data_IF_026114230184
#
_entry.id   IF_026114230184
#
_cell.length_a   1.000
_cell.length_b   1.000
_cell.length_c   1.000
_cell.angle_alpha   90.00
_cell.angle_beta   90.00
_cell.angle_gamma   90.00
#
_symmetry.space_group_name_H-M   'P 1'
#
loop_
_entity.id
_entity.type
_entity.pdbx_description
1 polymer ?
#
# COMPACT_ATOMS: atom_id res chain seq x y z
N UNK A 1 -9.08 24.17 -2.59
CA UNK A 1 -9.40 22.80 -2.14
C UNK A 1 -7.94 22.98 -1.77
N UNK A 2 -7.23 22.22 -0.78
CA UNK A 2 -5.75 21.41 -0.99
C UNK A 2 -5.88 20.19 -0.19
N UNK A 3 -5.28 19.20 -1.30
CA UNK A 3 -5.31 17.93 -1.00
C UNK A 3 -3.52 18.04 -0.96
N UNK A 4 -4.19 17.28 0.31
CA UNK A 4 -2.76 16.84 1.28
C UNK A 4 -2.62 15.03 1.80
N UNK A 5 -3.88 14.39 1.17
CA UNK A 5 -4.04 12.88 1.65
C UNK A 5 -3.67 11.73 0.45
N UNK A 6 -3.10 11.79 -0.27
CA UNK A 6 -2.30 10.70 -1.57
C UNK A 6 -2.20 9.31 -1.15
N UNK A 7 -1.65 9.40 0.34
CA UNK A 7 -1.55 8.17 0.49
C UNK A 7 -2.65 7.40 0.85
N UNK A 8 -3.97 7.85 0.72
CA UNK A 8 -5.70 7.36 1.24
C UNK A 8 -5.94 6.78 -0.46
N UNK A 9 -5.98 7.91 -1.64
CA UNK A 9 -6.21 7.94 -2.88
C UNK A 9 -5.51 8.76 -3.56
N UNK A 10 -5.13 8.79 -4.91
CA UNK A 10 -4.73 9.67 -5.58
C UNK A 10 -5.69 9.90 -6.91
N UNK A 11 -5.95 10.84 -7.53
CA UNK A 11 -6.72 11.31 -8.70
C UNK A 11 -6.58 10.35 -10.20
N UNK A 12 -7.59 9.58 -10.61
CA UNK A 12 -6.94 8.83 -11.84
C UNK A 12 -5.98 9.70 -12.88
N UNK A 13 -5.01 9.14 -13.23
CA UNK A 13 -4.13 10.30 -14.43
C UNK A 13 -4.98 10.41 -15.38
N UNK A 14 -5.61 11.45 -16.45
CA UNK A 14 -5.67 11.80 -17.53
C UNK A 14 -5.88 10.37 -18.75
N UNK A 15 -4.33 10.41 -18.71
CA UNK A 15 -4.17 9.54 -19.68
C UNK A 15 -4.52 7.77 -19.38
N UNK A 16 -4.40 7.48 -18.49
CA UNK A 16 -5.21 6.20 -17.74
C UNK A 16 -6.76 5.98 -17.68
N UNK A 17 -7.58 7.23 -17.62
CA UNK A 17 -8.95 7.00 -17.91
C UNK A 17 -8.90 7.44 -18.99
N UNK A 18 -8.17 8.09 -19.80
CA UNK A 18 -8.72 7.91 -21.72
C UNK A 18 -8.25 6.46 -22.07
N UNK A 19 -7.19 5.77 -21.54
CA UNK A 19 -6.85 4.26 -22.04
C UNK A 19 -8.17 3.21 -21.46
N UNK A 20 -8.68 3.65 -20.47
CA UNK A 20 -9.40 3.07 -19.97
C UNK A 20 -10.92 3.55 -20.66
N UNK A 21 -11.59 4.39 -20.67
CA UNK A 21 -12.78 4.83 -22.13
C UNK A 21 -12.69 4.28 -23.31
N UNK A 22 -11.45 4.40 -24.04
CA UNK A 22 -11.43 4.09 -25.37
C UNK A 22 -11.36 2.26 -25.01
N UNK A 23 -10.68 1.37 -24.04
CA UNK A 23 -10.51 -0.16 -24.22
C UNK A 23 -12.20 -0.19 -24.14
N UNK A 24 -13.40 0.98 -23.08
CA UNK A 24 -14.13 0.24 -23.41
C UNK A 24 -15.33 0.07 -24.41
N UNK A 25 -14.89 1.27 -25.37
CA UNK A 25 -15.55 1.88 -26.30
C UNK A 25 -15.54 0.33 -27.45
N UNK A 26 -14.02 0.12 -27.93
CA UNK A 26 -13.05 -0.29 -28.73
C UNK A 26 -13.33 -2.16 -28.45
N UNK A 27 -13.26 -2.51 -27.64
CA UNK A 27 -12.89 -4.00 -26.34
C UNK A 27 -13.87 -4.25 -25.86
N UNK A 28 -14.87 -4.63 -25.96
CA UNK A 28 -16.58 -4.83 -25.04
C UNK A 28 -16.59 -6.18 -25.05
N UNK A 29 -15.89 -7.03 -25.99
CA UNK A 29 -16.37 -8.54 -26.56
C UNK A 29 -15.09 -9.23 -24.77
N UNK A 30 -16.00 -10.05 -24.51
CA UNK A 30 -15.32 -11.10 -23.51
C UNK A 30 -13.91 -12.00 -24.17
N UNK A 31 -13.16 -11.69 -23.61
CA UNK A 31 -12.00 -12.23 -24.44
C UNK A 31 -12.10 -13.80 -24.55
N UNK A 32 -12.34 -14.24 -23.90
CA UNK A 32 -12.99 -16.22 -23.43
C UNK A 32 -13.92 -16.61 -25.06
N UNK A 33 -14.49 -15.78 -25.59
CA UNK A 33 -14.77 -15.90 -26.99
C UNK A 33 -14.45 -16.26 -28.47
N UNK A 34 -14.53 -17.18 -28.94
CA UNK A 34 -14.21 -17.61 -29.85
C UNK A 34 -14.28 -16.94 -31.28
N UNK A 35 -15.57 -16.09 -31.41
CA UNK A 35 -15.36 -14.70 -32.31
C UNK A 35 -14.44 -13.73 -32.71
N UNK A 36 -14.74 -13.44 -33.70
CA UNK A 36 -13.41 -12.42 -33.78
C UNK A 36 -13.13 -11.16 -33.25
N UNK A 37 -14.57 -10.79 -32.11
CA UNK A 37 -14.12 -9.87 -31.06
C UNK A 37 -13.36 -9.72 -29.99
N UNK A 38 -13.97 -11.23 -29.95
CA UNK A 38 -13.12 -12.03 -28.53
C UNK A 38 -11.53 -12.26 -28.82
N UNK A 39 -11.37 -12.63 -30.16
CA UNK A 39 -9.96 -12.95 -30.11
C UNK A 39 -9.12 -11.78 -30.28
N UNK A 40 -9.60 -10.58 -30.46
CA UNK A 40 -9.23 -9.39 -30.75
C UNK A 40 -8.89 -9.18 -29.37
N UNK A 41 -9.92 -8.80 -28.43
CA UNK A 41 -9.94 -8.47 -26.80
C UNK A 41 -9.04 -9.40 -25.86
N UNK A 42 -8.85 -10.55 -26.54
CA UNK A 42 -7.43 -11.74 -25.77
C UNK A 42 -6.29 -11.23 -26.03
N UNK A 43 -6.31 -10.73 -27.40
CA UNK A 43 -5.18 -10.48 -28.00
C UNK A 43 -4.42 -9.23 -27.13
N UNK A 44 -5.58 -8.24 -26.97
CA UNK A 44 -5.13 -6.92 -26.39
C UNK A 44 -4.97 -7.25 -25.27
N UNK A 45 -5.67 -8.22 -23.90
CA UNK A 45 -5.70 -8.39 -22.28
C UNK A 45 -3.89 -9.06 -22.71
N UNK A 46 -3.60 -10.01 -23.67
CA UNK A 46 -2.33 -10.94 -23.42
C UNK A 46 -1.35 -9.87 -24.08
N UNK A 47 -1.44 -8.72 -24.28
CA UNK A 47 -0.10 -7.54 -24.54
C UNK A 47 0.12 -6.70 -23.50
N UNK A 48 -1.06 -6.63 -22.90
CA UNK A 48 -1.02 -5.67 -21.61
C UNK A 48 -0.48 -6.56 -20.40
N UNK A 49 -1.24 -7.38 -20.18
CA UNK A 49 -0.02 -8.68 -19.69
C UNK A 49 0.84 -8.89 -19.43
N UNK A 50 1.71 -8.98 -20.38
CA UNK A 50 3.10 -9.69 -20.99
C UNK A 50 4.16 -7.52 -20.81
N UNK A 51 3.27 -6.51 -21.19
CA UNK A 51 3.89 -5.32 -21.01
C UNK A 51 3.95 -5.43 -19.06
N UNK A 52 2.94 -5.50 -18.53
CA UNK A 52 2.72 -5.31 -17.02
C UNK A 52 3.75 -6.46 -16.82
N UNK A 53 3.94 -7.70 -16.58
CA UNK A 53 4.97 -8.37 -17.09
C UNK A 53 6.29 -8.11 -16.86
N UNK A 54 7.06 -7.48 -17.89
CA UNK A 54 8.12 -6.86 -18.07
C UNK A 54 8.54 -5.99 -17.26
N UNK A 55 7.33 -4.89 -17.30
CA UNK A 55 7.56 -3.67 -16.10
C UNK A 55 7.89 -4.04 -14.99
N UNK A 56 7.19 -4.98 -14.63
CA UNK A 56 7.44 -5.51 -12.85
C UNK A 56 8.41 -6.78 -12.79
N UNK A 57 9.09 -7.13 -13.87
CA UNK A 57 10.36 -8.37 -13.86
C UNK A 57 9.59 -9.45 -13.58
N UNK A 58 8.42 -9.99 -14.16
CA UNK A 58 7.45 -11.12 -13.62
C UNK A 58 7.28 -11.91 -15.28
N UNK A 59 7.07 -13.07 -14.83
CA UNK A 59 6.53 -13.90 -15.99
C UNK A 59 4.91 -13.09 -16.16
N UNK A 60 3.88 -13.68 -17.06
CA UNK A 60 2.73 -13.29 -17.66
C UNK A 60 2.03 -13.86 -16.76
N UNK A 61 2.22 -15.48 -16.51
CA UNK A 61 1.55 -16.06 -15.82
C UNK A 61 1.01 -16.08 -14.00
N UNK A 62 2.27 -14.85 -13.34
CA UNK A 62 1.96 -14.74 -12.57
C UNK A 62 0.82 -13.43 -11.80
N UNK A 63 0.57 -12.93 -12.96
CA UNK A 63 -0.46 -12.00 -12.72
C UNK A 63 -2.50 -12.61 -12.24
N UNK A 64 -2.31 -11.82 -11.28
CA UNK A 64 -3.70 -12.35 -11.07
C UNK A 64 -4.10 -10.92 -10.77
N UNK A 65 -5.65 -10.34 -11.37
CA UNK A 65 -5.78 -9.29 -11.25
C UNK A 65 -7.38 -9.33 -10.43
N UNK A 66 -7.28 -8.61 -9.50
CA UNK A 66 -8.42 -8.37 -8.73
C UNK A 66 -9.37 -7.11 -8.58
N UNK A 67 -10.07 -6.68 -7.74
CA UNK A 67 -11.11 -5.42 -7.89
C UNK A 67 -9.91 -4.63 -6.30
N UNK A 68 -8.75 -5.01 -6.03
CA UNK A 68 -8.35 -3.99 -4.91
C UNK A 68 -7.32 -4.76 -3.98
N UNK A 69 -6.60 -3.89 -3.14
CA UNK A 69 -5.45 -4.45 -2.37
C UNK A 69 -6.70 -5.26 -1.42
N UNK A 70 -7.82 -4.97 -1.23
CA UNK A 70 -8.11 -6.27 -0.10
C UNK A 70 -8.85 -7.16 -0.30
N UNK A 71 -9.19 -7.40 -2.00
CA UNK A 71 -9.22 -8.98 -2.15
C UNK A 71 -7.81 -9.46 -2.22
N UNK A 72 -6.97 -8.58 -3.11
CA UNK A 72 -5.69 -9.18 -3.16
C UNK A 72 -4.61 -9.60 -1.36
N UNK A 73 -4.86 -9.13 -0.44
CA UNK A 73 -4.69 -9.75 0.91
C UNK A 73 -5.37 -10.54 1.13
N UNK A 74 -6.58 -10.90 1.10
CA UNK A 74 -7.68 -11.45 1.60
C UNK A 74 -6.82 -12.69 0.78
N UNK A 75 -7.55 -12.85 -0.27
CA UNK A 75 -6.80 -14.14 -1.61
C UNK A 75 -5.26 -14.77 -0.77
N UNK A 76 -4.29 -13.89 -0.50
CA UNK A 76 -2.95 -14.11 0.08
C UNK A 76 -2.99 -14.75 1.36
N UNK A 77 -3.84 -14.42 2.30
CA UNK A 77 -3.59 -14.87 3.66
C UNK A 77 -4.76 -15.91 4.12
N UNK A 78 -6.24 -15.96 3.26
CA UNK A 78 -6.93 -17.23 3.23
C UNK A 78 -6.33 -18.36 2.46
N UNK A 79 -5.97 -17.52 0.75
CA UNK A 79 -5.70 -18.64 0.34
C UNK A 79 -4.35 -19.64 0.55
N UNK A 80 -3.43 -18.97 0.90
CA UNK A 80 -1.93 -19.74 1.97
C UNK A 80 -2.18 -20.71 2.69
N UNK A 81 -2.98 -19.99 3.60
CA UNK A 81 -3.59 -20.69 5.64
C UNK A 81 -4.54 -22.02 4.81
N UNK A 82 -5.14 -21.82 3.98
CA UNK A 82 -6.15 -23.23 3.10
C UNK A 82 -5.20 -24.09 2.62
N UNK A 83 -4.25 -23.77 1.75
CA UNK A 83 -3.59 -24.25 0.92
C UNK A 83 -2.50 -25.28 1.73
N UNK A 84 -1.34 -24.63 2.64
CA UNK A 84 -0.43 -24.88 3.75
C UNK A 84 -0.56 -25.28 5.26
N UNK A 85 -1.57 -25.56 5.35
CA UNK A 85 -2.27 -25.92 6.59
C UNK A 85 -1.66 -27.17 7.51
N UNK A 86 -1.62 -28.11 6.37
CA UNK A 86 -0.82 -29.39 6.50
C UNK A 86 0.85 -29.36 7.03
N UNK A 87 1.25 -28.42 6.76
CA UNK A 87 2.88 -27.89 6.99
C UNK A 87 3.17 -27.14 8.24
N UNK A 88 1.98 -26.13 7.89
CA UNK A 88 2.20 -25.62 9.67
C UNK A 88 0.87 -24.97 10.01
N UNK A 89 0.58 -23.82 10.69
CA UNK A 89 -0.03 -22.65 11.36
C UNK A 89 -0.16 -21.51 11.46
N UNK A 90 1.31 -21.46 11.54
CA UNK A 90 1.88 -20.04 12.11
C UNK A 90 2.34 -18.89 11.23
N UNK A 91 1.93 -17.99 11.07
CA UNK A 91 1.79 -16.25 10.47
C UNK A 91 2.39 -15.37 10.96
N UNK A 92 3.67 -14.89 10.55
CA UNK A 92 3.87 -13.71 10.96
C UNK A 92 3.77 -12.88 9.82
N UNK A 93 3.42 -11.83 10.46
CA UNK A 93 3.03 -10.21 10.34
C UNK A 93 4.07 -8.91 10.09
N UNK A 94 3.84 -8.49 9.49
CA UNK A 94 4.30 -6.85 10.59
C UNK A 94 3.61 -6.37 11.32
N UNK A 95 4.14 -5.45 12.13
CA UNK A 95 3.53 -4.53 12.89
C UNK A 95 2.97 -3.48 12.11
N UNK A 96 3.59 -3.22 10.68
CA UNK A 96 3.11 -2.16 10.04
C UNK A 96 1.77 -2.33 8.93
N UNK A 97 0.93 -3.24 9.59
CA UNK A 97 0.42 -4.19 8.12
C UNK A 97 -1.03 -3.44 8.08
N UNK A 98 -1.54 -3.17 6.67
CA UNK A 98 -2.86 -2.79 6.72
C UNK A 98 -4.03 -3.46 7.34
N UNK A 99 -5.22 -3.04 7.77
CA UNK A 99 -6.02 -4.12 8.27
C UNK A 99 -6.67 -5.45 7.20
N UNK A 100 -6.56 -4.99 5.79
CA UNK A 100 -6.82 -6.11 4.87
C UNK A 100 -6.63 -7.30 5.22
N UNK A 101 -4.82 -7.33 5.81
CA UNK A 101 -3.79 -8.08 6.37
C UNK A 101 -4.42 -8.53 7.82
N UNK A 102 -4.24 -7.75 8.49
CA UNK A 102 -4.72 -7.96 9.96
C UNK A 102 -6.27 -8.77 10.18
N UNK A 103 -6.79 -8.16 9.36
CA UNK A 103 -8.20 -8.38 10.17
C UNK A 103 -7.96 -9.98 9.41
N UNK A 104 -8.31 -10.47 8.08
CA UNK A 104 -8.18 -11.93 7.77
C UNK A 104 -7.11 -13.16 8.61
N UNK A 105 -5.76 -12.34 8.76
CA UNK A 105 -5.08 -13.46 9.49
C UNK A 105 -5.78 -13.73 10.93
N UNK A 106 -6.17 -12.45 11.65
CA UNK A 106 -6.33 -12.67 12.67
C UNK A 106 -8.04 -13.44 12.67
N UNK A 107 -9.02 -13.80 11.89
CA UNK A 107 -9.82 -14.23 11.62
C UNK A 107 -9.30 -15.89 11.56
N UNK A 108 -8.21 -16.06 11.18
CA UNK A 108 -7.86 -17.72 11.02
C UNK A 108 -6.96 -18.00 12.41
N UNK A 109 -7.33 -17.29 13.65
CA UNK A 109 -7.34 -17.70 14.83
C UNK A 109 -8.57 -18.54 15.39
N UNK A 110 -9.61 -18.22 14.69
CA UNK A 110 -10.68 -19.40 15.52
C UNK A 110 -10.59 -20.68 14.21
N UNK A 111 -9.68 -20.74 13.11
CA UNK A 111 -9.46 -22.16 12.44
C UNK A 111 -8.18 -22.77 13.31
N UNK A 112 -7.34 -22.02 14.07
CA UNK A 112 -6.53 -23.03 15.16
C UNK A 112 -5.07 -22.52 14.23
N UNK A 113 -4.84 -21.54 13.56
CA UNK A 113 -3.90 -20.80 13.18
C UNK A 113 -3.08 -19.74 14.26
N UNK A 114 -1.99 -19.80 14.46
CA UNK A 114 -1.32 -18.48 15.49
C UNK A 114 -0.74 -17.85 14.42
N UNK A 115 -1.08 -16.40 15.01
CA UNK A 115 -0.63 -15.26 14.27
C UNK A 115 -0.12 -14.34 15.49
N UNK A 116 1.42 -14.11 14.89
CA UNK A 116 2.29 -13.39 15.44
C UNK A 116 2.62 -12.21 14.92
N UNK A 117 2.55 -11.04 15.60
CA UNK A 117 3.54 -9.52 14.83
C UNK A 117 4.66 -9.77 15.20
N UNK A 118 5.87 -9.20 14.32
CA UNK A 118 7.26 -9.32 13.97
C UNK A 118 7.43 -7.49 14.83
N UNK A 119 8.56 -7.79 16.19
CA UNK A 119 8.92 -6.74 16.36
C UNK A 119 9.41 -5.59 15.57
N UNK A 120 10.03 -4.67 15.62
CA UNK A 120 10.33 -3.34 14.81
C UNK A 120 11.77 -2.90 15.54
N UNK A 121 12.52 -2.77 14.82
CA UNK A 121 13.70 -2.13 15.37
C UNK A 121 13.59 -0.62 15.80
N UNK A 122 14.53 0.36 16.25
CA UNK A 122 14.29 1.63 16.63
C UNK A 122 13.75 2.48 15.57
N UNK A 123 14.36 2.51 14.35
CA UNK A 123 14.26 3.21 13.11
C UNK A 123 12.30 2.34 12.24
N UNK A 124 11.72 1.15 12.85
CA UNK A 124 10.39 1.31 12.42
C UNK A 124 10.83 0.10 11.25
N UNK A 125 11.73 -0.28 11.17
CA UNK A 125 11.93 -1.48 10.21
C UNK A 125 11.30 -2.61 10.86
N UNK A 126 11.07 -3.92 10.40
CA UNK A 126 11.48 -5.29 11.09
C UNK A 126 12.54 -5.44 11.67
N UNK A 127 12.86 -6.04 12.70
CA UNK A 127 14.03 -6.37 12.81
C UNK A 127 13.92 -7.86 12.69
N UNK A 128 15.07 -8.29 11.80
CA UNK A 128 15.64 -9.02 11.43
C UNK A 128 15.86 -10.78 12.10
N UNK A 129 16.85 -9.77 12.86
CA UNK A 129 17.02 -11.27 14.15
C UNK A 129 15.71 -11.82 15.02
N UNK A 130 15.19 -10.46 15.13
CA UNK A 130 13.89 -11.19 15.92
C UNK A 130 12.57 -12.03 15.12
N UNK A 131 12.96 -11.43 14.05
CA UNK A 131 12.31 -12.36 12.42
C UNK A 131 12.43 -13.71 12.83
N UNK A 132 13.77 -13.96 12.48
CA UNK A 132 14.82 -15.14 12.63
C UNK A 132 14.61 -15.91 13.46
N UNK A 133 14.16 -15.15 14.99
CA UNK A 133 13.88 -16.43 16.31
C UNK A 133 12.77 -16.60 15.63
N UNK A 134 11.58 -15.55 15.32
CA UNK A 134 10.49 -16.40 15.47
C UNK A 134 10.01 -17.34 13.74
N UNK A 135 10.84 -17.65 13.87
CA UNK A 135 10.34 -18.51 12.32
C UNK A 135 10.45 -20.17 12.67
N UNK A 136 9.43 -20.87 12.40
CA UNK A 136 9.68 -22.01 13.20
C UNK A 136 9.40 -23.23 11.92
N UNK A 137 9.29 -24.05 11.91
CA UNK A 137 9.19 -25.06 10.66
C UNK A 137 7.46 -25.68 10.56
N UNK A 138 6.54 -24.41 11.39
CA UNK A 138 4.95 -24.72 11.27
C UNK A 138 4.85 -23.29 10.42
N UNK A 139 6.15 -22.17 10.33
CA UNK A 139 5.76 -20.92 9.50
C UNK A 139 4.76 -21.70 8.35
N UNK A 140 4.15 -20.96 7.89
CA UNK A 140 3.64 -20.88 6.41
C UNK A 140 3.78 -19.33 5.74
N UNK A 141 3.62 -18.17 6.28
CA UNK A 141 3.52 -17.16 5.73
C UNK A 141 4.79 -16.46 6.44
N UNK A 142 5.38 -15.04 5.79
CA UNK A 142 5.53 -13.86 6.79
C UNK A 142 4.94 -13.20 5.80
N UNK A 143 4.33 -12.09 6.02
CA UNK A 143 3.62 -10.79 5.27
C UNK A 143 4.49 -9.11 6.01
N UNK A 144 5.16 -8.57 5.24
CA UNK A 144 5.89 -7.41 5.09
C UNK A 144 5.67 -6.67 4.55
N UNK A 145 4.66 -5.30 4.84
CA UNK A 145 4.46 -4.08 3.35
C UNK A 145 6.16 -3.74 3.20
N UNK A 146 5.86 -3.45 2.19
CA UNK A 146 7.24 -2.74 1.55
C UNK A 146 7.32 -1.57 1.85
N UNK A 147 6.19 -0.77 2.21
CA UNK A 147 5.90 0.89 2.91
C UNK A 147 5.00 1.08 3.16
N UNK A 148 4.96 1.27 4.66
CA UNK A 148 3.71 1.41 5.38
C UNK A 148 2.91 2.68 5.01
N UNK A 149 1.93 2.89 5.63
CA UNK A 149 0.53 3.38 4.90
C UNK A 149 1.02 5.06 5.89
N UNK A 150 1.32 4.96 6.99
CA UNK A 150 1.39 5.85 8.13
C UNK A 150 2.63 6.76 8.48
N UNK A 151 3.80 6.05 8.44
CA UNK A 151 4.82 6.77 8.86
C UNK A 151 5.52 6.60 7.43
N UNK A 152 5.72 6.01 6.63
CA UNK A 152 6.27 5.80 4.82
C UNK A 152 7.53 5.33 4.87
N UNK A 153 7.84 4.19 6.30
CA UNK A 153 9.34 3.82 6.51
C UNK A 153 9.59 2.70 5.50
N UNK A 154 10.53 2.24 4.60
CA UNK A 154 10.63 1.43 3.73
C UNK A 154 11.36 0.21 4.81
N UNK A 155 10.84 -0.59 3.91
CA UNK A 155 11.02 -2.02 4.91
C UNK A 155 12.13 -2.85 4.26
N UNK A 156 12.96 -3.54 4.53
CA UNK A 156 14.02 -4.61 4.12
C UNK A 156 13.61 -5.49 3.52
N UNK A 157 12.75 -5.20 2.25
CA UNK A 157 12.03 -6.48 1.66
C UNK A 157 13.21 -7.76 1.05
N UNK A 158 14.08 -7.15 0.55
CA UNK A 158 15.05 -7.93 -0.19
C UNK A 158 15.85 -9.04 1.03
N UNK A 159 16.13 -8.53 2.17
CA UNK A 159 16.98 -8.90 3.28
C UNK A 159 15.88 -10.05 3.54
N UNK A 160 14.58 -9.72 4.03
CA UNK A 160 13.81 -10.57 4.57
C UNK A 160 13.66 -11.54 3.44
N UNK A 161 13.69 -11.21 2.39
CA UNK A 161 13.10 -12.79 0.94
C UNK A 161 14.66 -13.25 1.24
N UNK A 162 15.90 -12.50 1.24
CA UNK A 162 16.88 -13.64 1.50
C UNK A 162 16.79 -14.92 2.43
N UNK A 163 16.48 -14.16 3.97
CA UNK A 163 16.96 -15.03 4.97
C UNK A 163 15.59 -16.53 4.51
N UNK A 164 14.31 -15.99 4.14
CA UNK A 164 13.32 -16.54 4.02
C UNK A 164 13.84 -18.15 3.06
N UNK A 165 14.81 -17.75 2.13
CA UNK A 165 15.15 -18.90 0.99
C UNK A 165 15.26 -20.09 1.54
N UNK A 166 16.12 -20.32 3.15
CA UNK A 166 16.17 -21.44 3.85
C UNK A 166 15.06 -21.76 4.78
N UNK A 167 13.75 -21.20 4.10
CA UNK A 167 12.70 -22.31 5.07
C UNK A 167 11.75 -22.79 3.75
N UNK A 168 11.56 -23.60 3.34
CA UNK A 168 11.23 -24.14 1.91
C UNK A 168 9.73 -24.07 2.06
N UNK A 169 8.45 -23.78 3.13
CA UNK A 169 7.52 -24.00 3.26
C UNK A 169 6.84 -22.77 3.59
N UNK A 170 7.94 -21.54 4.22
CA UNK A 170 7.51 -20.31 4.32
C UNK A 170 7.24 -19.50 3.05
N UNK A 171 5.96 -19.23 2.77
CA UNK A 171 5.84 -18.21 1.86
C UNK A 171 5.55 -16.73 2.22
N UNK A 172 6.32 -15.82 0.87
CA UNK A 172 6.81 -14.31 1.46
C UNK A 172 6.06 -13.61 0.86
N UNK A 173 5.12 -12.82 1.23
CA UNK A 173 4.35 -11.95 0.81
C UNK A 173 4.90 -10.60 1.48
N UNK A 174 4.68 -9.31 0.13
CA UNK A 174 4.80 -7.99 0.09
C UNK A 174 3.51 -7.60 -0.09
N UNK A 175 2.60 -6.53 0.68
CA UNK A 175 2.02 -5.46 0.43
C UNK A 175 2.92 -3.90 -0.16
N UNK A 176 3.41 -3.89 -1.60
CA UNK A 176 3.50 -2.91 -2.12
C UNK A 176 3.12 -1.79 -2.59
N UNK A 177 1.39 -1.34 -2.08
CA UNK A 177 0.83 -0.47 -2.53
C UNK A 177 1.18 1.30 -2.57
N UNK A 178 2.10 1.27 -1.68
CA UNK A 178 3.09 2.21 -0.96
C UNK A 178 4.02 2.50 -1.92
N UNK A 179 4.68 1.57 -2.26
CA UNK A 179 6.01 1.10 -3.47
C UNK A 179 5.73 1.61 -4.38
N UNK A 180 4.97 1.53 -5.05
CA UNK A 180 5.07 1.28 -6.71
C UNK A 180 5.04 3.07 -6.92
N UNK A 181 6.02 3.15 -8.19
CA UNK A 181 6.11 4.85 -8.58
C UNK A 181 6.83 5.60 -7.35
N UNK A 182 6.83 5.42 -6.36
CA UNK A 182 7.77 6.25 -4.87
C UNK A 182 8.90 5.72 -5.14
N UNK A 183 9.49 4.36 -4.65
CA UNK A 183 10.38 4.21 -4.64
C UNK A 183 11.21 2.77 -5.85
N UNK A 184 12.64 2.49 -6.28
CA UNK A 184 12.60 1.65 -7.05
C UNK A 184 12.34 0.44 -6.21
N UNK A 185 11.74 -0.45 -7.24
CA UNK A 185 11.11 -1.97 -6.89
C UNK A 185 12.31 -2.85 -6.87
N UNK A 186 11.86 -4.19 -6.62
CA UNK A 186 13.04 -5.24 -6.96
C UNK A 186 11.63 -6.32 -6.04
N UNK A 187 10.98 -7.38 -6.60
CA UNK A 187 10.40 -8.29 -6.51
C UNK A 187 11.17 -9.99 -6.12
N UNK A 188 12.72 -9.92 -6.60
CA UNK A 188 13.11 -11.28 -7.14
C UNK A 188 12.86 -12.49 -5.69
N UNK A 189 13.20 -11.75 -4.80
CA UNK A 189 12.92 -12.61 -3.88
C UNK A 189 11.48 -12.45 -3.27
N UNK A 190 10.36 -12.35 -3.50
CA UNK A 190 9.30 -11.94 -2.89
C UNK A 190 8.63 -12.95 -3.60
N UNK A 191 7.74 -13.49 -2.88
CA UNK A 191 6.61 -15.06 -3.77
C UNK A 191 5.35 -14.17 -3.92
N UNK A 192 4.93 -13.57 -2.95
CA UNK A 192 3.67 -12.88 -3.26
C UNK A 192 3.64 -10.82 -3.40
N UNK A 193 2.71 -10.41 -4.26
CA UNK A 193 3.26 -9.19 -4.03
C UNK A 193 1.59 -8.15 -4.23
N UNK A 194 1.13 -8.01 -3.60
CA UNK A 194 -0.18 -6.87 -3.55
C UNK A 194 0.01 -5.26 -3.72
N UNK A 195 -0.63 -5.50 -5.04
CA UNK A 195 -0.35 -3.87 -6.00
C UNK A 195 -1.86 -3.16 -5.91
N UNK A 196 -2.19 -1.67 -5.14
CA UNK A 196 -3.00 -1.21 -5.16
C UNK A 196 -2.93 -0.12 -6.42
N UNK A 197 -3.60 0.10 -7.93
CA UNK A 197 -3.10 1.24 -8.99
C UNK A 197 -3.75 2.30 -8.27
N UNK A 198 -4.80 2.69 -7.73
CA UNK A 198 -5.33 4.26 -6.77
C UNK A 198 -4.24 4.59 -6.26
N UNK A 199 -3.34 4.26 -5.69
CA UNK A 199 -2.45 4.45 -4.73
C UNK A 199 -0.95 5.52 -5.90
N UNK A 200 -0.70 5.19 -7.21
CA UNK A 200 -0.04 5.79 -8.51
C UNK A 200 -0.71 6.01 -9.28
N UNK A 201 -2.21 6.69 -9.34
CA UNK A 201 -3.08 7.78 -9.88
C UNK A 201 -3.81 6.63 -11.26
N UNK A 202 -3.36 5.61 -10.80
CA UNK A 202 -4.71 3.87 -11.83
C UNK A 202 -5.89 3.98 -11.45
N UNK A 203 -6.78 3.16 -11.76
CA UNK A 203 -8.47 3.02 -11.27
C UNK A 203 -8.50 2.37 -9.90
N UNK A 204 -9.31 3.15 -9.28
CA UNK A 204 -9.94 2.38 -8.08
C UNK A 204 -10.79 1.54 -8.41
N UNK A 205 -11.20 0.63 -7.54
CA UNK A 205 -11.60 -0.59 -7.69
C UNK A 205 -11.20 -1.97 -8.76
N UNK A 206 -9.62 -1.71 -8.76
CA UNK A 206 -8.45 -2.41 -9.45
C UNK A 206 -7.20 -2.91 -8.54
N UNK A 207 -6.79 -4.21 -8.50
CA UNK A 207 -5.79 -4.79 -7.71
C UNK A 207 -4.95 -5.39 -8.83
N UNK A 208 -3.88 -5.94 -8.59
CA UNK A 208 -2.96 -6.93 -8.41
C UNK A 208 -2.32 -7.64 -7.71
N UNK A 209 -2.50 -9.19 -8.00
CA UNK A 209 -1.60 -10.37 -6.62
C UNK A 209 -0.53 -10.45 -7.96
N UNK A 210 1.31 -10.22 -7.75
CA UNK A 210 1.84 -11.29 -8.69
C UNK A 210 2.35 -12.47 -7.93
N UNK A 211 2.25 -13.59 -8.35
CA UNK A 211 2.13 -14.90 -7.41
C UNK A 211 3.47 -15.59 -8.10
N UNK A 212 4.54 -15.72 -7.76
CA UNK A 212 5.45 -16.68 -8.22
C UNK A 212 5.12 -18.18 -8.44
N UNK A 213 5.41 -18.68 -9.49
CA UNK A 213 4.89 -20.17 -10.39
C UNK A 213 4.85 -21.09 -8.89
N UNK A 214 5.57 -21.14 -8.15
CA UNK A 214 6.10 -22.18 -7.21
C UNK A 214 5.16 -22.45 -5.91
N UNK A 215 4.40 -20.94 -6.12
CA UNK A 215 3.07 -20.69 -4.94
C UNK A 215 1.56 -21.43 -5.57
N UNK A 216 1.12 -21.77 -4.53
CA UNK A 216 0.07 -22.45 -4.90
C UNK A 216 -1.12 -21.61 -3.35
N UNK A 217 -2.12 -21.34 -4.57
CA UNK A 217 -3.62 -20.67 -3.76
C UNK A 217 -4.87 -21.62 -3.60
N UNK A 218 -5.19 -21.69 -2.41
CA UNK A 218 -6.67 -22.02 -2.51
C UNK A 218 -7.56 -20.59 -2.62
N UNK A 219 -8.13 -20.60 -4.32
CA UNK A 219 -9.38 -19.13 -4.50
C UNK A 219 -10.43 -18.68 -3.44
N UNK A 220 -10.20 -17.84 -3.62
CA UNK A 220 -11.42 -16.88 -2.59
C UNK A 220 -12.27 -16.70 -3.28
N UNK A 221 -12.51 -16.72 -4.82
CA UNK A 221 -13.73 -16.86 -6.05
C UNK A 221 -13.28 -17.31 -7.09
N UNK A 222 -14.74 -18.85 -6.45
CA UNK A 222 -14.35 -20.04 -7.51
C UNK A 222 -15.31 -19.62 -8.30
N UNK A 223 -15.41 -20.17 -9.64
CA UNK A 223 -16.19 -20.37 -10.90
C UNK A 223 -15.41 -21.00 -11.88
N UNK A 224 -15.74 -20.32 -13.60
CA UNK A 224 -15.22 -20.96 -14.54
C UNK A 224 -13.67 -20.52 -14.36
N UNK A 225 -12.63 -20.95 -15.65
CA UNK A 225 -11.58 -20.72 -15.77
C UNK A 225 -11.46 -19.50 -16.84
N UNK A 226 -11.07 -19.14 -16.42
CA UNK A 226 -10.94 -17.15 -17.18
C UNK A 226 -9.25 -16.73 -17.50
N UNK A 227 -8.56 -15.95 -16.87
CA UNK A 227 -7.39 -15.43 -16.78
C UNK A 227 -6.33 -16.73 -16.12
N UNK A 228 -7.04 -16.93 -14.45
CA UNK A 228 -6.02 -17.75 -13.70
C UNK A 228 -7.01 -18.29 -13.22
N UNK A 229 -6.72 -19.96 -12.43
CA UNK A 229 -7.21 -20.40 -11.78
C UNK A 229 -7.79 -20.27 -10.61
N UNK A 230 -6.80 -19.20 -9.68
CA UNK A 230 -7.17 -18.74 -8.27
C UNK A 230 -7.76 -17.38 -8.16
N UNK A 231 -8.44 -17.09 -9.29
CA UNK A 231 -9.61 -15.82 -9.75
C UNK A 231 -10.61 -15.81 -10.66
N UNK A 232 -11.65 -16.45 -10.69
CA UNK A 232 -13.06 -16.75 -11.89
C UNK A 232 -13.29 -15.33 -11.89
N UNK A 233 -14.01 -15.41 -13.06
CA UNK A 233 -14.97 -13.88 -13.40
C UNK A 233 -13.94 -13.88 -14.54
N UNK A 234 -15.17 -12.88 -15.61
CA UNK A 234 -14.70 -12.68 -17.25
C UNK A 234 -13.34 -11.46 -16.52
N UNK A 235 -12.55 -11.47 -17.49
CA UNK A 235 -11.70 -10.50 -16.52
C UNK A 235 -12.30 -8.68 -17.22
N UNK A 236 -11.62 -7.75 -16.86
CA UNK A 236 -12.11 -6.33 -17.58
C UNK A 236 -11.05 -5.86 -17.71
N UNK A 237 -11.23 -6.38 -19.22
CA UNK A 237 -9.99 -5.66 -20.23
C UNK A 237 -9.87 -4.35 -20.15
N UNK A 238 -10.57 -3.43 -20.05
CA UNK A 238 -10.47 -1.83 -20.05
C UNK A 238 -9.67 -1.26 -18.86
N UNK A 239 -10.37 -2.12 -17.60
CA UNK A 239 -9.52 -2.21 -16.17
C UNK A 239 -7.56 -2.19 -16.15
N UNK A 240 -7.26 -3.46 -16.90
CA UNK A 240 -6.43 -4.08 -17.13
C UNK A 240 -5.14 -2.94 -18.18
N UNK A 241 -6.21 -2.53 -19.03
CA UNK A 241 -5.02 -1.56 -19.68
C UNK A 241 -4.90 -0.67 -19.23
N UNK A 242 -5.52 -0.22 -18.82
CA UNK A 242 -5.24 1.08 -18.03
C UNK A 242 -4.58 1.06 -17.09
N UNK A 243 -3.99 -0.42 -16.01
CA UNK A 243 -3.32 -0.68 -15.26
C UNK A 243 -1.76 -0.38 -15.62
N UNK A 244 -1.79 -1.39 -17.21
CA UNK A 244 -0.78 -1.09 -17.60
C UNK A 244 -0.39 0.37 -18.14
N UNK A 245 -1.12 1.42 -18.46
CA UNK A 245 -0.91 2.57 -18.65
C UNK A 245 -0.12 3.30 -17.17
N UNK A 246 -1.32 3.10 -15.96
CA UNK A 246 -0.67 3.36 -14.60
C UNK A 246 0.62 3.24 -14.37
N UNK A 247 1.04 1.82 -14.68
CA UNK A 247 2.38 1.04 -14.39
C UNK A 247 3.31 2.08 -15.14
N UNK A 248 3.36 2.50 -16.67
CA UNK A 248 4.15 2.91 -17.38
C UNK A 248 4.62 4.50 -16.62
N UNK A 249 2.90 4.77 -16.69
CA UNK A 249 3.79 6.27 -15.81
C UNK A 249 4.58 6.30 -14.49
N UNK A 250 3.70 5.40 -13.88
CA UNK A 250 4.55 5.62 -12.63
C UNK A 250 6.07 5.32 -12.61
N UNK A 251 6.44 3.97 -13.55
CA UNK A 251 7.95 3.83 -13.40
C UNK A 251 8.49 4.72 -13.95
N UNK A 252 8.40 5.33 -15.47
CA UNK A 252 8.58 6.03 -16.06
C UNK A 252 9.03 7.29 -15.66
N UNK A 253 8.41 7.95 -14.60
CA UNK A 253 7.91 9.21 -14.02
C UNK A 253 8.28 9.39 -12.68
N UNK A 254 8.97 7.99 -11.79
CA UNK A 254 9.34 8.10 -10.19
C UNK A 254 10.32 9.26 -10.07
N UNK A 255 11.62 8.84 -10.80
CA UNK A 255 12.96 10.00 -10.51
C UNK A 255 11.60 11.31 -10.12
N UNK A 256 11.51 12.23 -11.18
CA UNK A 256 10.80 13.35 -11.43
C UNK A 256 10.03 13.47 -10.49
N UNK A 257 8.67 12.81 -10.01
CA UNK A 257 7.47 13.14 -9.28
C UNK A 257 8.32 13.19 -7.93
N UNK A 258 9.56 12.16 -7.59
CA UNK A 258 10.38 12.20 -5.99
C UNK A 258 10.87 12.99 -6.00
N UNK A 259 11.90 14.03 -6.62
CA UNK A 259 12.44 15.15 -6.87
C UNK A 259 11.31 16.10 -6.59
N UNK A 260 10.92 16.48 -7.27
CA UNK A 260 9.50 17.51 -6.97
C UNK A 260 8.55 17.25 -5.18
N UNK A 261 8.53 16.28 -4.96
CA UNK A 261 7.82 15.54 -3.65
C UNK A 261 8.76 16.34 -2.41
N UNK A 262 9.89 15.74 -2.74
CA UNK A 262 11.23 15.74 -1.87
C UNK A 262 11.64 17.58 -1.28
N UNK A 263 11.68 18.48 -2.08
CA UNK A 263 11.24 19.85 -1.98
C UNK A 263 10.40 20.08 -1.15
N UNK A 264 9.19 19.86 -1.44
CA UNK A 264 7.96 20.10 -0.42
C UNK A 264 8.18 19.22 0.63
N UNK A 265 8.80 18.22 0.55
CA UNK A 265 8.80 17.61 2.53
C UNK A 265 9.79 18.25 3.24
N UNK A 266 10.72 18.63 2.55
CA UNK A 266 11.74 19.72 3.23
C UNK A 266 11.33 20.73 3.79
N UNK A 267 10.20 21.22 3.14
CA UNK A 267 9.84 22.90 3.47
C UNK A 267 9.02 22.69 4.61
N UNK A 268 8.20 21.59 4.15
CA UNK A 268 7.20 21.10 5.72
C UNK A 268 7.94 20.65 6.87
N UNK A 269 8.82 19.45 6.85
CA UNK A 269 9.59 18.68 7.97
C UNK A 269 10.13 20.57 8.54
N UNK A 270 11.10 21.50 7.74
CA UNK A 270 11.95 22.40 8.30
C UNK A 270 10.91 23.49 9.14
N UNK A 271 9.58 23.71 8.67
CA UNK A 271 9.09 24.83 9.30
C UNK A 271 8.33 23.88 10.21
N UNK A 272 7.53 22.75 10.23
CA UNK A 272 7.19 21.60 11.46
C UNK A 272 8.55 21.95 12.66
N UNK A 273 9.71 21.53 12.42
CA UNK A 273 10.66 21.42 13.32
C UNK A 273 10.60 22.74 14.14
N UNK A 274 10.39 24.21 13.99
CA UNK A 274 10.20 25.05 14.44
C UNK A 274 9.14 25.14 16.00
N UNK A 275 8.43 24.34 15.86
CA UNK A 275 7.84 24.51 16.94
C UNK A 275 7.98 23.13 18.13
N UNK A 276 7.88 23.70 19.29
CA UNK A 276 8.32 22.77 20.46
C UNK A 276 7.14 21.48 20.69
N UNK A 277 6.12 21.63 20.44
CA UNK A 277 5.26 21.00 20.21
C UNK A 277 5.18 19.67 19.36
N UNK A 278 5.48 19.89 18.38
CA UNK A 278 5.47 19.02 17.47
C UNK A 278 7.10 18.08 17.62
N UNK A 279 6.26 16.90 17.26
CA UNK A 279 6.91 15.83 17.14
C UNK A 279 7.09 15.25 15.66
N UNK A 280 7.98 14.71 15.07
CA UNK A 280 8.04 14.17 13.68
C UNK A 280 8.10 12.76 14.23
N UNK A 281 7.52 11.87 13.89
CA UNK A 281 7.33 10.36 13.24
C UNK A 281 7.96 9.75 12.72
N UNK A 282 7.58 10.65 11.34
CA UNK A 282 8.58 10.26 9.35
C UNK A 282 10.00 10.48 10.17
N UNK A 283 10.83 9.21 9.38
CA UNK A 283 12.60 9.33 9.55
C UNK A 283 12.74 9.36 8.54
N UNK A 284 14.36 9.28 8.47
CA UNK A 284 15.40 9.16 7.41
C UNK A 284 14.80 7.65 6.20
N UNK A 285 14.34 6.75 6.99
CA UNK A 285 13.63 5.55 6.52
C UNK A 285 12.53 6.04 5.58
N UNK A 286 11.70 6.90 5.84
CA UNK A 286 10.39 7.19 5.05
C UNK A 286 10.60 7.68 4.12
N UNK A 287 9.53 7.32 2.93
CA UNK A 287 9.75 8.25 1.49
C UNK A 287 9.19 9.20 1.95
N UNK A 288 10.12 9.97 0.99
CA UNK A 288 8.74 11.64 0.87
C UNK A 288 7.41 12.26 0.45
N UNK A 289 7.46 11.65 0.23
CA UNK A 289 5.43 10.95 -0.19
C UNK A 289 4.46 11.11 0.84
N UNK A 290 5.50 10.62 2.51
CA UNK A 290 4.61 10.65 3.38
C UNK A 290 4.91 11.47 4.61
N UNK A 291 4.17 12.23 5.47
CA UNK A 291 5.22 12.97 6.46
C UNK A 291 3.93 12.57 7.57
N UNK A 292 4.86 11.92 8.95
CA UNK A 292 3.50 11.80 10.42
C UNK A 292 4.22 12.44 10.82
N UNK A 293 3.39 13.29 12.23
CA UNK A 293 4.05 13.95 12.90
C UNK A 293 3.03 13.82 14.31
N UNK A 294 3.06 14.60 15.24
CA UNK A 294 2.25 14.32 16.39
C UNK A 294 2.55 16.03 16.74
N UNK A 295 1.17 16.63 17.42
CA UNK A 295 1.23 17.56 18.15
C UNK A 295 0.42 17.72 19.71
N UNK A 296 1.54 17.82 20.77
CA UNK A 296 1.20 17.46 22.17
C UNK A 296 0.24 18.11 22.47
N UNK A 297 -0.60 17.58 23.51
CA UNK A 297 -1.90 17.84 23.86
C UNK A 297 -2.60 18.34 23.16
N UNK A 298 -2.85 17.56 20.96
CA UNK A 298 -3.66 18.32 20.65
C UNK A 298 -5.22 16.47 19.99
N UNK A 299 -5.82 16.51 20.30
CA UNK A 299 -6.54 15.54 19.69
C UNK A 299 -6.44 15.29 17.90
N UNK A 300 -6.04 14.40 17.26
CA UNK A 300 -5.79 14.50 16.15
C UNK A 300 -6.90 14.77 15.15
N UNK A 301 -8.16 14.46 15.82
CA UNK A 301 -8.86 14.68 15.03
C UNK A 301 -9.63 16.30 15.22
N UNK A 302 -9.42 16.90 16.31
CA UNK A 302 -9.63 18.28 15.94
C UNK A 302 -8.66 19.39 15.29
N UNK A 303 -7.52 18.99 15.03
CA UNK A 303 -6.55 18.90 14.39
C UNK A 303 -7.05 18.55 12.93
N UNK A 304 -7.56 17.58 12.22
CA UNK A 304 -7.82 17.58 11.22
C UNK A 304 -9.09 18.15 10.96
N UNK A 305 -10.11 18.54 11.59
CA UNK A 305 -11.17 19.23 11.54
C UNK A 305 -10.60 20.54 11.20
N UNK A 306 -10.41 21.08 11.67
CA UNK A 306 -9.82 22.47 11.65
C UNK A 306 -9.24 22.69 10.43
N UNK A 307 -8.20 21.67 9.94
CA UNK A 307 -7.72 21.61 8.66
C UNK A 307 -8.82 21.71 7.50
N UNK A 308 -9.85 20.99 7.49
CA UNK A 308 -10.92 20.70 6.45
C UNK A 308 -11.53 21.70 6.85
N UNK A 309 -12.07 22.54 7.75
CA UNK A 309 -12.51 24.14 7.66
C UNK A 309 -12.02 24.97 7.28
N UNK A 310 -10.68 24.83 6.75
CA UNK A 310 -10.02 26.03 6.27
C UNK A 310 -9.09 25.20 4.54
N UNK A 311 -10.26 24.71 4.01
CA UNK A 311 -10.33 23.80 2.79
C UNK A 311 -9.14 23.12 2.67
N UNK A 312 -8.47 22.48 3.69
CA UNK A 312 -7.21 21.41 3.62
C UNK A 312 -7.17 19.93 4.22
N UNK A 313 -7.87 19.11 3.31
CA UNK A 313 -7.83 17.49 3.00
C UNK A 313 -6.52 16.88 3.57
N UNK A 314 -6.48 16.28 4.87
CA UNK A 314 -5.33 15.53 5.40
C UNK A 314 -5.70 14.30 6.22
N UNK A 315 -5.30 13.35 7.02
CA UNK A 315 -5.98 12.55 7.52
C UNK A 315 -4.93 12.03 8.99
N UNK A 316 -5.68 12.02 10.00
CA UNK A 316 -4.94 11.31 10.89
C UNK A 316 -4.10 10.15 10.87
N UNK A 317 -5.19 8.77 10.61
CA UNK A 317 -4.71 7.69 10.39
C UNK A 317 -5.24 7.13 9.51
N UNK A 318 -4.82 5.61 8.71
CA UNK A 318 -5.72 5.55 8.10
C UNK A 318 -7.16 5.29 8.02
N UNK A 319 -7.75 5.50 6.74
CA UNK A 319 -9.23 5.77 6.76
C UNK A 319 -10.28 4.51 7.87
N UNK A 320 -9.08 3.43 7.59
CA UNK A 320 -9.88 1.76 7.81
C UNK A 320 -10.27 1.91 9.74
N UNK A 321 -9.09 2.99 10.26
CA UNK A 321 -9.19 2.59 11.70
C UNK A 321 -10.64 3.43 12.52
N UNK A 322 -11.29 3.11 13.90
CA UNK A 322 -11.77 3.56 14.01
C UNK A 322 -11.03 5.06 14.62
N UNK A 323 -12.23 6.06 14.59
CA UNK A 323 -11.56 7.41 14.32
C UNK A 323 -10.93 8.04 15.82
N UNK A 324 -11.28 7.53 16.62
CA UNK A 324 -10.62 7.69 18.04
C UNK A 324 -9.60 6.80 18.33
N UNK A 325 -9.58 5.98 17.86
CA UNK A 325 -8.20 4.92 18.19
C UNK A 325 -7.03 5.09 18.23
N UNK A 326 -5.75 5.13 18.81
CA UNK A 326 -4.29 5.31 19.09
C UNK A 326 -4.10 4.99 17.25
N UNK A 327 -2.88 5.80 16.85
CA UNK A 327 -2.58 4.80 15.29
C UNK A 327 -1.75 3.58 15.95
N UNK A 328 -1.83 2.72 15.56
CA UNK A 328 -1.24 1.07 16.06
C UNK A 328 0.42 1.37 15.30
N UNK A 329 0.18 2.20 14.50
CA UNK A 329 1.86 1.79 13.84
C UNK A 329 2.60 2.87 14.47
N UNK A 330 2.55 4.45 14.76
CA UNK A 330 3.12 5.15 15.13
C UNK A 330 3.18 4.77 16.68
N UNK A 331 2.11 3.84 17.35
CA UNK A 331 2.47 3.79 18.73
C UNK A 331 3.39 2.25 18.40
N UNK A 332 3.56 1.19 17.11
CA UNK A 332 4.71 -0.07 16.87
C UNK A 332 6.06 0.79 16.72
N UNK A 333 5.94 2.12 16.56
CA UNK A 333 7.07 2.82 16.61
C UNK A 333 7.62 3.20 17.86
N UNK A 334 7.01 4.21 18.44
CA UNK A 334 7.44 5.11 19.35
C UNK A 334 6.94 4.41 20.72
N UNK A 335 6.19 3.36 20.83
CA UNK A 335 6.31 2.92 22.30
C UNK A 335 5.19 3.95 22.93
N UNK A 336 4.63 5.37 22.88
CA UNK A 336 4.04 6.28 23.42
C UNK A 336 2.77 6.37 22.89
N UNK A 337 1.99 6.30 23.92
CA UNK A 337 0.14 6.17 23.44
C UNK A 337 0.21 7.69 23.12
N UNK A 338 0.73 8.76 23.81
CA UNK A 338 0.24 10.45 23.42
C UNK A 338 0.43 10.96 22.45
N UNK A 339 1.82 9.91 21.58
CA UNK A 339 2.51 10.36 20.02
C UNK A 339 1.43 9.18 19.04
N UNK A 340 1.16 8.28 19.64
CA UNK A 340 -0.13 7.64 18.74
C UNK A 340 -1.34 8.27 18.73
N UNK A 341 -1.83 8.82 19.75
CA UNK A 341 -3.21 9.55 19.48
C UNK A 341 -3.24 11.03 19.05
N UNK A 342 -2.21 11.35 19.25
CA UNK A 342 -2.31 13.02 18.51
C UNK A 342 -1.33 13.10 17.19
N UNK A 343 -0.90 12.11 16.70
CA UNK A 343 -0.87 11.88 15.33
C UNK A 343 -1.03 12.21 13.78
N UNK A 344 -0.97 13.15 13.47
CA UNK A 344 -1.50 13.65 11.90
C UNK A 344 -0.29 12.68 10.21
N UNK A 345 -0.81 12.84 9.74
CA UNK A 345 -0.51 12.60 8.60
C UNK A 345 -0.53 13.55 7.45
N UNK A 346 0.40 13.67 6.39
CA UNK A 346 0.66 14.52 4.93
C UNK A 346 0.59 13.26 4.07
N UNK A 347 0.10 13.63 3.35
CA UNK A 347 0.94 12.60 2.17
C UNK A 347 0.93 13.71 0.83
N UNK A 348 1.92 13.75 -0.07
CA UNK A 348 2.01 14.49 -1.23
C UNK A 348 2.11 13.98 -2.60
N UNK A 349 2.09 14.44 -3.34
CA UNK A 349 2.28 14.36 -4.83
C UNK A 349 3.07 15.22 -5.49
N UNK A 350 3.60 14.92 -6.66
CA UNK A 350 4.06 15.58 -7.66
C UNK A 350 2.73 16.56 -8.22
N UNK A 351 1.64 16.95 -8.29
CA UNK A 351 0.62 17.19 -8.32
C UNK A 351 0.26 18.82 -7.40
N UNK A 352 0.97 18.53 -6.16
CA UNK A 352 1.02 19.69 -4.87
C UNK A 352 1.90 20.45 -5.30
N UNK A 353 1.91 21.73 -5.11
CA UNK A 353 2.23 23.09 -5.45
C UNK A 353 3.06 23.27 -4.29
N UNK A 354 3.84 24.72 -4.80
CA UNK A 354 4.35 25.23 -3.64
C UNK A 354 3.33 26.16 -3.27
N UNK A 355 2.28 27.12 -3.33
CA UNK A 355 1.16 27.71 -3.06
C UNK A 355 0.52 26.92 -1.78
N UNK A 356 -0.18 25.61 -2.54
CA UNK A 356 -0.37 24.84 -1.37
C UNK A 356 -0.24 24.69 -0.38
N UNK A 357 1.12 24.71 -0.18
CA UNK A 357 2.23 23.97 0.70
C UNK A 357 2.15 25.18 1.33
N UNK A 358 2.24 26.36 1.03
CA UNK A 358 2.67 27.77 1.43
C UNK A 358 1.02 27.94 2.56
N UNK A 359 -0.01 27.98 1.35
CA UNK A 359 -1.10 28.01 2.62
C UNK A 359 -1.47 27.06 3.80
N UNK A 360 -0.90 25.58 3.64
CA UNK A 360 -1.25 24.61 4.42
C UNK A 360 -0.09 25.50 5.73
N UNK A 361 0.79 25.94 5.50
CA UNK A 361 2.01 26.49 7.09
C UNK A 361 1.61 27.88 7.55
N UNK A 362 0.22 28.20 6.44
CA UNK A 362 -0.06 29.69 7.06
C UNK A 362 -1.01 29.07 7.94
N UNK A 363 -2.16 28.31 7.80
CA UNK A 363 -3.03 27.81 8.31
C UNK A 363 -2.47 27.06 9.21
N UNK A 364 -1.35 26.21 9.85
CA UNK A 364 -0.97 25.53 10.41
C UNK A 364 -0.43 26.65 11.73
N UNK A 365 0.58 27.93 11.30
CA UNK A 365 0.81 28.45 11.92
C UNK A 365 -0.32 29.15 12.95
N UNK A 366 -1.62 29.48 12.01
CA UNK A 366 -2.89 30.28 13.11
C UNK A 366 -3.13 28.88 14.00
N UNK A 367 -3.48 28.07 13.65
CA UNK A 367 -3.64 26.99 14.44
C UNK A 367 -2.95 26.57 15.98
N UNK A 368 -1.64 26.96 15.59
CA UNK A 368 -0.73 26.80 16.69
C UNK A 368 -0.55 27.76 17.47
N UNK A 369 -0.97 28.89 16.97
CA UNK A 369 -1.03 30.30 17.50
C UNK A 369 -2.75 29.99 18.60
N UNK A 370 -3.60 29.96 17.65
CA UNK A 370 -4.83 30.19 18.54
C UNK A 370 -4.76 28.73 19.92
N UNK A 371 -4.24 27.75 19.53
CA UNK A 371 -3.49 26.70 20.46
C UNK A 371 -2.87 27.12 21.98
N UNK A 372 -1.88 28.00 21.45
CA UNK A 372 -1.04 28.51 22.57
C UNK A 372 -1.86 29.58 23.45
N UNK A 373 -2.63 30.13 22.85
CA UNK A 373 -3.71 31.10 23.46
C UNK A 373 -4.80 30.92 24.09
N UNK A 374 -4.66 29.03 24.24
CA UNK A 374 -6.05 28.29 24.70
C UNK A 374 -7.26 28.54 24.50
N UNK A 375 -7.54 28.27 22.88
CA UNK A 375 -8.68 29.32 22.14
C UNK A 375 -9.12 27.91 21.54
N UNK A 376 -8.47 26.94 21.15
CA UNK A 376 -8.62 25.20 20.72
C UNK A 376 -8.23 24.19 22.08
#
# INVERSE_FOLDING_TARGET
MIYLDYASATPVDKEVLDVFINANNDYFANPNSMHIMGKLAKSKLDSASNSIAERLRVKENELIYTSGATETNNLVIKGIARRYKNFGKHILLSSLEHQSLVAPATSLEKEGFEVELIPLDKNGKVDIEELKDMIRDDTILVSVTSVDSELGIIQPINEIGELLKEYKHCIFHTDASQAIGKIPINFSNVDLVTIAPHKFYGLNGTGLLIKKEHVELIPLIEGGRSTTLYRSGTPVLPAILALDKALELAINNQEKRTEIVEKYNEMIISKLKTYPEVHINSNKYSINYIINFSIKNTNSTDFVDYMSKNNICLSAKTSCCPVDAPSKLVYALTKSKDLSTTSVRISLSHLTTEQEISEFLKVFDNFYKEKINGKI
#
